data_IF_266970667743
#
_entry.id   IF_266970667743
#
_cell.length_a   1.000
_cell.length_b   1.000
_cell.length_c   1.000
_cell.angle_alpha   90.00
_cell.angle_beta   90.00
_cell.angle_gamma   90.00
#
_symmetry.space_group_name_H-M   'P 1'
#
loop_
_entity.id
_entity.type
_entity.pdbx_description
1 polymer ?
#
# COMPACT_ATOMS: atom_id res chain seq x y z
N UNK A 1 -15.25 -10.29 0.00
CA UNK A 1 -13.84 -10.19 0.78
C UNK A 1 -13.02 -10.82 -0.07
N UNK A 2 -12.12 -10.82 -0.77
CA UNK A 2 -10.73 -12.04 -1.40
C UNK A 2 -9.71 -12.04 -0.20
N UNK A 3 -8.36 -12.78 -0.47
CA UNK A 3 -7.36 -12.93 0.32
C UNK A 3 -6.51 -12.05 -0.04
N UNK A 4 -5.62 -11.52 0.67
CA UNK A 4 -4.98 -10.67 0.39
C UNK A 4 -3.22 -11.17 -0.18
N UNK A 5 -3.32 -12.59 -0.55
CA UNK A 5 -2.36 -12.82 -1.28
C UNK A 5 -3.13 -13.34 -3.19
N UNK A 6 -4.03 -13.29 -3.03
CA UNK A 6 -4.64 -13.33 -4.27
C UNK A 6 -5.44 -12.26 -5.00
N UNK A 7 -5.06 -11.10 -4.62
CA UNK A 7 -5.13 -9.54 -4.43
C UNK A 7 -3.70 -9.70 -5.51
N UNK A 8 -2.63 -9.77 -4.24
CA UNK A 8 -1.12 -9.96 -4.51
C UNK A 8 -0.99 -10.48 -6.18
N UNK A 9 -1.23 -11.60 -6.58
CA UNK A 9 -1.28 -12.30 -7.38
C UNK A 9 -1.93 -11.93 -8.67
N UNK A 10 -3.03 -11.19 -8.57
CA UNK A 10 -3.84 -10.44 -9.81
C UNK A 10 -2.95 -8.91 -9.80
N UNK A 11 -2.40 -8.68 -9.01
CA UNK A 11 -1.85 -7.40 -8.90
C UNK A 11 -0.19 -7.38 -9.86
N UNK A 12 0.51 -8.36 -9.54
CA UNK A 12 1.86 -8.90 -9.94
C UNK A 12 2.08 -8.74 -11.28
N UNK A 13 1.48 -9.05 -12.37
CA UNK A 13 1.01 -8.84 -13.85
C UNK A 13 0.97 -7.68 -14.02
N UNK A 14 0.57 -6.44 -13.60
CA UNK A 14 0.77 -5.52 -14.18
C UNK A 14 1.55 -4.66 -12.85
N UNK A 15 2.32 -4.87 -12.54
CA UNK A 15 3.81 -4.02 -11.75
C UNK A 15 4.35 -3.56 -12.28
N UNK A 16 5.04 -3.64 -13.59
CA UNK A 16 5.45 -3.48 -14.57
C UNK A 16 6.76 -2.67 -13.85
N UNK A 17 7.29 -1.16 -13.82
CA UNK A 17 8.35 -0.75 -13.29
C UNK A 17 8.65 -0.14 -12.00
N UNK A 18 6.91 -0.35 -11.18
CA UNK A 18 7.13 0.30 -10.26
C UNK A 18 7.79 0.40 -9.03
N UNK A 19 8.14 1.26 -8.07
CA UNK A 19 8.49 1.01 -7.16
C UNK A 19 7.39 0.99 -5.72
N UNK A 20 7.40 -0.03 -5.35
CA UNK A 20 6.25 -0.72 -4.25
C UNK A 20 6.51 -0.87 -2.97
N UNK A 21 5.70 -0.38 -2.37
CA UNK A 21 6.05 -0.18 -0.77
C UNK A 21 4.66 -1.10 -0.20
N UNK A 22 4.58 -2.31 -0.17
CA UNK A 22 4.17 -3.09 0.11
C UNK A 22 3.27 -3.65 1.85
N UNK A 23 3.37 -2.36 2.38
CA UNK A 23 3.02 -2.09 3.79
C UNK A 23 2.86 -3.39 4.53
N UNK A 24 1.55 -3.45 4.79
CA UNK A 24 1.07 -4.86 6.07
C UNK A 24 1.00 -5.84 4.98
N UNK A 25 1.04 -5.74 3.51
CA UNK A 25 0.79 -6.95 2.73
C UNK A 25 2.19 -7.54 2.38
N UNK A 26 3.02 -7.09 2.60
CA UNK A 26 4.96 -7.50 2.21
C UNK A 26 5.25 -8.83 2.86
N UNK A 27 4.92 -9.32 3.68
CA UNK A 27 5.08 -11.07 3.54
C UNK A 27 4.40 -12.06 2.79
N UNK A 28 3.28 -11.20 2.02
CA UNK A 28 2.45 -12.00 1.21
C UNK A 28 3.30 -11.88 -0.56
N UNK A 29 3.87 -10.11 -0.32
CA UNK A 29 4.55 -9.68 -1.93
C UNK A 29 5.68 -10.25 -1.75
N UNK A 30 6.51 -10.50 -0.77
CA UNK A 30 7.69 -10.87 -0.89
C UNK A 30 8.37 -11.97 -1.88
N UNK A 31 7.49 -13.21 -1.52
CA UNK A 31 7.31 -14.38 -2.28
C UNK A 31 7.31 -14.27 -3.80
N UNK A 32 6.30 -12.97 -4.09
CA UNK A 32 5.48 -12.61 -5.68
C UNK A 32 6.63 -11.96 -6.46
N UNK A 33 7.50 -10.60 -5.74
CA UNK A 33 7.75 -9.92 -6.83
C UNK A 33 9.23 -10.58 -7.44
N UNK A 34 9.37 -10.07 -8.81
CA UNK A 34 10.26 -10.52 -9.46
C UNK A 34 11.88 -9.27 -9.51
N UNK A 35 11.62 -7.98 -8.64
CA UNK A 35 12.03 -6.88 -8.98
C UNK A 35 12.14 -6.40 -7.29
N UNK A 36 12.93 -7.46 -6.68
CA UNK A 36 13.09 -6.83 -5.24
C UNK A 36 14.32 -5.25 -4.78
N UNK A 37 14.93 -5.41 -5.90
CA UNK A 37 15.80 -4.05 -5.20
C UNK A 37 14.86 -2.62 -5.81
N UNK A 38 12.90 -2.85 -6.59
CA UNK A 38 12.08 -1.71 -6.36
C UNK A 38 11.04 -2.21 -5.15
N UNK A 39 11.30 -2.80 -4.66
CA UNK A 39 10.48 -3.23 -3.42
C UNK A 39 10.86 -2.64 -2.14
N UNK A 40 10.30 -1.50 -1.52
CA UNK A 40 10.42 -0.89 -0.20
C UNK A 40 9.85 -1.00 1.05
N UNK A 41 9.99 -2.50 1.59
CA UNK A 41 9.28 -3.32 3.06
C UNK A 41 10.33 -1.97 3.84
N UNK A 42 9.55 -0.84 4.77
CA UNK A 42 9.74 -0.19 5.56
C UNK A 42 9.69 -0.90 6.73
N UNK A 43 9.63 -2.10 7.11
CA UNK A 43 8.29 -2.78 7.76
C UNK A 43 7.68 -1.77 8.87
N UNK A 44 7.33 -2.44 10.32
CA UNK A 44 6.38 -1.26 10.56
C UNK A 44 7.19 0.10 10.55
N UNK A 45 6.83 1.40 9.97
CA UNK A 45 6.99 2.83 11.04
C UNK A 45 6.30 2.39 12.18
N UNK A 46 6.15 3.68 12.59
CA UNK A 46 5.06 4.06 14.12
C UNK A 46 3.45 4.16 12.71
N UNK A 47 2.76 3.46 13.26
CA UNK A 47 1.04 3.20 12.59
C UNK A 47 0.69 4.45 11.80
N UNK A 48 0.60 4.73 10.78
CA UNK A 48 -0.11 6.66 10.42
C UNK A 48 0.86 6.66 9.44
N UNK A 49 1.96 6.20 9.22
CA UNK A 49 3.25 6.35 8.42
C UNK A 49 3.89 6.38 7.28
N UNK A 50 3.03 5.06 6.50
CA UNK A 50 3.40 4.51 5.75
C UNK A 50 2.67 5.79 3.76
N UNK A 51 1.56 6.05 4.15
CA UNK A 51 1.29 7.03 3.16
C UNK A 51 1.74 8.54 2.99
N UNK A 52 2.21 9.28 4.06
CA UNK A 52 3.38 10.34 4.05
C UNK A 52 4.83 9.58 3.83
N UNK A 53 5.50 8.74 3.84
CA UNK A 53 6.80 8.10 2.98
C UNK A 53 6.44 8.10 1.80
N UNK A 54 5.06 7.37 1.38
CA UNK A 54 5.29 6.96 0.20
C UNK A 54 4.57 8.56 -1.14
N UNK A 55 4.13 9.31 -0.25
CA UNK A 55 3.97 10.53 -0.99
C UNK A 55 5.38 11.18 -0.67
N UNK A 56 6.44 11.48 -0.36
CA UNK A 56 7.42 11.83 -0.27
C UNK A 56 8.04 10.86 -1.20
N UNK A 57 8.49 9.68 -1.27
CA UNK A 57 9.06 8.83 -2.46
C UNK A 57 8.60 9.85 -3.59
N UNK A 58 7.26 9.82 -3.52
CA UNK A 58 6.63 10.01 -5.35
C UNK A 58 6.82 11.31 -5.70
N UNK A 59 6.60 12.64 -4.56
CA UNK A 59 7.20 13.86 -5.11
C UNK A 59 8.54 14.13 -5.04
N UNK A 60 9.78 13.19 -4.92
CA UNK A 60 11.05 12.57 -5.34
C UNK A 60 11.31 12.15 -6.37
N UNK A 61 10.69 11.56 -6.78
CA UNK A 61 10.49 10.61 -8.09
C UNK A 61 9.56 10.70 -8.74
N UNK A 62 9.32 12.03 -9.47
CA UNK A 62 8.13 12.51 -10.20
C UNK A 62 7.83 11.49 -11.54
N UNK A 63 9.08 10.67 -12.36
CA UNK A 63 9.34 10.05 -13.35
C UNK A 63 8.83 8.74 -12.80
N UNK A 64 8.64 8.01 -12.07
CA UNK A 64 8.60 6.73 -11.02
C UNK A 64 7.40 6.57 -10.27
N UNK A 65 6.82 5.19 -11.49
CA UNK A 65 5.23 5.03 -10.68
C UNK A 65 5.91 4.47 -9.24
N UNK A 66 5.17 5.18 -7.73
CA UNK A 66 5.01 4.71 -6.92
C UNK A 66 3.54 3.96 -6.29
N UNK A 67 3.96 2.50 -5.88
CA UNK A 67 2.87 1.96 -5.24
C UNK A 67 2.73 1.54 -3.98
N UNK A 68 1.67 2.11 -3.17
CA UNK A 68 1.44 2.07 -1.61
C UNK A 68 0.72 0.63 -1.39
N UNK A 69 0.60 -0.20 -1.30
CA UNK A 69 -0.17 -1.41 -0.12
C UNK A 69 0.07 -0.94 1.21
N UNK A 70 -1.03 0.04 1.57
CA UNK A 70 -1.52 0.19 3.33
C UNK A 70 -2.64 -0.49 4.19
N UNK A 71 -2.56 -0.25 4.90
CA UNK A 71 -3.75 -0.63 5.89
C UNK A 71 -4.58 0.41 6.28
N UNK A 72 -5.94 -0.26 6.52
CA UNK A 72 -6.81 1.07 7.06
C UNK A 72 -7.28 1.31 8.31
N UNK A 73 -6.03 0.14 9.54
CA UNK A 73 -5.64 0.48 10.42
C UNK A 73 -4.15 2.17 10.80
N UNK A 74 -3.22 2.16 9.54
CA UNK A 74 -2.53 3.06 9.16
C UNK A 74 -3.46 4.15 8.76
N UNK A 75 -4.20 4.38 7.84
CA UNK A 75 -5.19 5.05 7.44
C UNK A 75 -6.18 5.95 8.87
N UNK A 76 -6.32 5.14 9.53
CA UNK A 76 -7.41 5.99 10.75
C UNK A 76 -6.33 6.85 11.67
N UNK A 77 -5.31 6.09 11.44
CA UNK A 77 -4.17 6.39 12.48
C UNK A 77 -3.72 7.85 11.93
N UNK A 78 -3.63 8.29 10.87
CA UNK A 78 -3.28 9.56 10.05
C UNK A 78 -3.68 9.71 9.15
N UNK A 79 -5.44 10.18 9.00
CA UNK A 79 -6.03 10.71 8.27
C UNK A 79 -5.71 11.97 7.33
N UNK A 80 -5.24 12.44 8.12
CA UNK A 80 -4.50 13.74 7.75
C UNK A 80 -3.41 14.05 6.40
N UNK A 81 -3.22 12.74 5.94
CA UNK A 81 -1.92 12.19 5.22
C UNK A 81 -2.76 12.06 3.49
N UNK A 82 -4.11 11.93 4.01
CA UNK A 82 -5.33 12.22 2.33
C UNK A 82 -5.25 13.46 1.97
N UNK A 83 -5.76 14.40 2.70
CA UNK A 83 -6.05 15.95 2.17
C UNK A 83 -4.81 16.48 1.63
N UNK A 84 -3.49 15.77 2.45
CA UNK A 84 -2.51 16.15 1.65
C UNK A 84 -1.73 16.04 1.06
N UNK A 85 -1.99 14.18 0.46
CA UNK A 85 -1.67 13.49 -0.60
C UNK A 85 -2.74 14.38 -2.66
N UNK A 86 -3.91 14.54 -2.00
CA UNK A 86 -4.79 15.24 -2.50
C UNK A 86 -4.36 16.65 -2.71
N UNK A 87 -3.75 17.26 -1.90
CA UNK A 87 -3.34 18.68 -2.04
C UNK A 87 -2.14 18.47 -3.25
N UNK A 88 -1.18 17.74 -2.86
CA UNK A 88 0.16 17.24 -3.41
C UNK A 88 -0.04 17.00 -4.88
N UNK A 89 -1.11 15.96 -5.06
CA UNK A 89 -1.74 15.96 -6.56
C UNK A 89 -0.50 14.41 -7.46
N UNK A 90 0.03 13.67 -6.65
CA UNK A 90 1.26 13.38 -7.34
C UNK A 90 0.86 12.44 -8.54
N UNK A 91 0.93 12.71 -9.60
CA UNK A 91 0.30 12.03 -11.09
C UNK A 91 0.93 10.33 -11.47
N UNK A 92 1.81 10.10 -10.04
CA UNK A 92 2.58 8.89 -10.35
C UNK A 92 1.98 8.28 -9.07
N UNK A 93 1.03 8.18 -8.38
CA UNK A 93 0.99 8.18 -6.93
C UNK A 93 -0.43 7.06 -7.14
N UNK A 94 0.13 5.98 -6.69
CA UNK A 94 -1.15 4.34 -6.49
C UNK A 94 -1.20 4.27 -4.92
N UNK A 95 -2.42 4.55 -4.14
CA UNK A 95 -2.59 4.28 -3.21
C UNK A 95 -3.62 3.18 -2.76
N UNK A 96 -3.49 1.97 -2.55
CA UNK A 96 -4.11 0.73 -2.64
C UNK A 96 -4.21 0.60 -1.00
N UNK A 97 -5.31 -0.01 -0.50
CA UNK A 97 -5.80 0.22 1.03
C UNK A 97 -6.03 -0.85 1.30
N UNK A 98 -5.76 -1.96 2.05
CA UNK A 98 -5.98 -3.40 2.89
C UNK A 98 -6.84 -3.54 3.86
N UNK A 99 -8.12 -3.41 3.52
CA UNK A 99 -9.49 -3.07 4.22
C UNK A 99 -9.50 -4.64 4.95
N UNK A 100 -9.11 -5.14 6.30
CA UNK A 100 -9.29 -6.66 7.05
C UNK A 100 -10.25 -5.96 8.22
N UNK A 101 -10.84 -5.16 8.50
CA UNK A 101 -12.02 -4.64 9.32
C UNK A 101 -10.98 -4.73 10.92
N UNK A 102 -9.65 -5.24 10.99
CA UNK A 102 -9.02 -5.43 12.21
C UNK A 102 -7.79 -4.84 12.45
N UNK A 103 -7.43 -4.77 13.43
CA UNK A 103 -5.83 -4.97 14.23
C UNK A 103 -5.10 -6.44 13.86
N UNK A 104 -5.12 -6.97 12.75
CA UNK A 104 -4.78 -8.04 13.07
C UNK A 104 -3.36 -8.66 13.30
N UNK A 105 -2.51 -7.86 13.66
CA UNK A 105 -1.10 -7.79 14.10
C UNK A 105 -1.37 -7.67 16.01
N UNK A 106 -1.91 -7.26 15.86
CA UNK A 106 -2.02 -6.65 18.17
C UNK A 106 -3.36 -7.42 18.63
N UNK A 107 -3.53 -8.71 17.71
CA UNK A 107 -4.63 -9.45 18.52
C UNK A 107 -6.56 -9.50 17.70
N UNK A 108 -6.48 -8.59 16.39
CA UNK A 108 -7.57 -8.83 16.11
C UNK A 108 -8.75 -7.97 16.53
N UNK A 109 -8.44 -6.98 17.11
CA UNK A 109 -9.49 -6.11 17.66
C UNK A 109 -9.87 -5.23 16.84
N UNK A 110 -11.16 -5.20 16.44
CA UNK A 110 -11.58 -4.35 15.02
C UNK A 110 -11.08 -2.49 15.37
N UNK A 111 -11.27 -2.18 13.65
CA UNK A 111 -11.01 -1.29 13.60
C UNK A 111 -11.72 -0.43 13.96
N UNK A 112 -11.62 1.17 14.51
CA UNK A 112 -12.60 2.36 14.16
C UNK A 112 -13.94 2.19 13.42
N UNK A 113 -15.42 1.53 13.46
CA UNK A 113 -15.96 1.69 12.67
C UNK A 113 -16.01 0.88 11.29
N UNK A 114 -15.21 -0.42 12.07
CA UNK A 114 -14.95 -1.47 10.71
C UNK A 114 -16.15 -1.80 9.76
N UNK A 115 -17.31 -1.71 9.86
CA UNK A 115 -18.40 -2.10 9.09
C UNK A 115 -18.82 -1.16 8.53
N UNK A 116 -18.99 0.16 8.87
CA UNK A 116 -19.45 1.40 8.19
C UNK A 116 -18.94 2.34 6.99
N UNK A 117 -17.39 2.36 7.78
CA UNK A 117 -16.30 3.57 7.20
C UNK A 117 -15.77 2.90 5.44
N UNK A 118 -16.26 4.03 4.54
CA UNK A 118 -16.19 4.00 3.78
C UNK A 118 -14.77 4.60 2.87
N UNK A 119 -13.65 3.98 3.09
CA UNK A 119 -11.83 4.65 2.93
C UNK A 119 -11.85 5.60 1.60
N UNK A 120 -12.40 5.03 0.69
CA UNK A 120 -12.48 5.09 -0.72
C UNK A 120 -13.32 6.49 -0.57
N UNK A 121 -14.18 6.62 -0.54
CA UNK A 121 -15.44 7.46 -0.23
C UNK A 121 -14.96 9.05 0.87
N UNK A 122 -14.34 7.95 1.64
CA UNK A 122 -12.95 9.79 2.54
C UNK A 122 -12.35 10.05 1.49
N UNK A 123 -11.29 9.28 1.32
CA UNK A 123 -10.33 9.87 0.06
C UNK A 123 -10.98 10.69 -0.97
N UNK A 124 -12.14 10.51 -1.45
CA UNK A 124 -12.60 11.14 -2.28
C UNK A 124 -13.20 12.49 -1.82
N UNK A 125 -13.50 12.69 -0.61
CA UNK A 125 -13.92 13.88 -0.07
C UNK A 125 -12.94 14.57 0.37
N UNK A 126 -11.59 14.00 0.58
CA UNK A 126 -10.49 14.69 0.93
C UNK A 126 -9.78 15.09 -0.52
N UNK A 127 -10.80 14.57 -1.91
CA UNK A 127 -9.90 15.46 -2.51
C UNK A 127 -9.43 14.61 -4.08
N UNK A 128 -9.25 13.36 -3.86
CA UNK A 128 -8.65 12.57 -4.73
C UNK A 128 -9.65 12.37 -6.13
N UNK A 129 -8.66 12.64 -7.10
CA UNK A 129 -9.26 12.59 -8.11
C UNK A 129 -9.97 11.08 -8.60
N UNK A 130 -9.31 10.12 -8.37
CA UNK A 130 -10.12 8.55 -8.76
C UNK A 130 -9.84 7.79 -7.60
N UNK A 131 -10.88 7.40 -6.90
CA UNK A 131 -11.45 6.77 -5.81
C UNK A 131 -12.24 5.12 -6.52
N UNK A 132 -11.48 4.23 -6.14
CA UNK A 132 -12.41 2.73 -6.35
C UNK A 132 -12.34 2.42 -4.73
N UNK A 133 -13.75 1.05 -4.97
CA UNK A 133 -13.70 0.58 -3.78
C UNK A 133 -13.91 -1.44 -4.53
N UNK A 134 -13.76 -2.46 -4.33
CA UNK A 134 -13.73 -3.46 -4.18
C UNK A 134 -13.83 -4.34 -3.22
N UNK A 135 -14.33 -5.16 -3.22
CA UNK A 135 -14.93 -6.42 -2.41
C UNK A 135 -15.01 -7.37 -3.02
N UNK A 136 -14.92 -7.96 -4.21
CA UNK A 136 -14.59 -9.34 -5.25
C UNK A 136 -13.59 -8.81 -5.62
N UNK A 137 -12.80 -10.06 -6.26
CA UNK A 137 -11.33 -10.04 -7.21
C UNK A 137 -11.95 -10.29 -8.31
N UNK A 138 -12.56 -10.64 -8.81
CA UNK A 138 -13.29 -10.69 -10.33
C UNK A 138 -13.35 -9.25 -10.75
N UNK A 139 -13.76 -8.26 -9.97
CA UNK A 139 -14.32 -7.06 -10.19
C UNK A 139 -12.46 -6.13 -10.19
N UNK A 140 -11.93 -6.60 -9.71
CA UNK A 140 -10.56 -5.77 -9.16
C UNK A 140 -9.56 -6.07 -10.45
N UNK A 141 -9.89 -7.39 -10.93
CA UNK A 141 -8.99 -7.91 -11.97
C UNK A 141 -9.33 -7.77 -13.11
N UNK A 142 -10.58 -7.03 -13.52
CA UNK A 142 -11.30 -6.82 -14.70
C UNK A 142 -11.05 -5.37 -14.61
N UNK A 143 -10.33 -4.73 -13.77
CA UNK A 143 -10.37 -2.96 -13.64
C UNK A 143 -9.39 -2.58 -13.46
N UNK A 144 -7.98 -3.31 -12.72
CA UNK A 144 -6.70 -2.94 -12.45
C UNK A 144 -6.29 -1.99 -13.48
N UNK A 145 -6.20 -3.01 -14.90
CA UNK A 145 -5.08 -2.27 -16.05
C UNK A 145 -5.72 -0.68 -16.37
N UNK A 146 -6.62 -0.63 -16.04
CA UNK A 146 -7.49 0.81 -16.66
C UNK A 146 -7.26 1.62 -14.99
N UNK A 147 -7.23 1.18 -13.87
CA UNK A 147 -7.16 1.89 -12.65
C UNK A 147 -5.13 2.12 -12.59
N UNK A 148 -4.71 1.09 -13.39
CA UNK A 148 -2.76 1.85 -13.33
C UNK A 148 -2.49 2.40 -14.72
N UNK A 149 -4.02 2.67 -15.76
CA UNK A 149 -3.24 3.36 -16.54
C UNK A 149 -3.85 5.26 -16.29
N UNK A 150 -4.76 5.13 -15.37
CA UNK A 150 -5.41 6.71 -15.09
C UNK A 150 -3.86 7.54 -14.23
N UNK A 151 -4.27 8.97 -14.83
CA UNK A 151 -2.74 9.61 -13.64
C UNK A 151 -3.26 9.74 -12.40
N UNK A 152 -2.16 9.88 -11.53
CA UNK A 152 -2.33 9.70 -9.83
C UNK A 152 -2.75 10.86 -9.33
N UNK A 153 -3.37 11.35 -7.79
CA UNK A 153 -3.45 9.80 -7.22
C UNK A 153 -4.04 10.03 -7.27
N UNK A 154 -4.61 7.79 -7.27
CA UNK A 154 -5.09 6.94 -7.38
C UNK A 154 -5.54 6.67 -6.05
N UNK A 155 -6.68 6.46 -5.28
CA UNK A 155 -6.96 5.81 -3.94
C UNK A 155 -7.95 4.42 -4.58
N UNK A 156 -7.55 3.17 -3.60
CA UNK A 156 -8.05 1.75 -4.12
C UNK A 156 -8.41 1.06 -3.17
N UNK A 157 -9.66 0.84 -2.62
CA UNK A 157 -10.28 0.17 -0.94
C UNK A 157 -9.69 -1.20 -1.22
N UNK A 158 -9.25 -2.48 -0.88
CA UNK A 158 -9.45 -3.68 -1.13
C UNK A 158 -10.13 -4.47 0.10
N UNK A 159 -11.36 -4.82 -0.06
CA UNK A 159 -12.01 -5.45 1.17
C UNK A 159 -10.96 -7.28 1.39
N UNK A 160 -10.52 -7.53 2.55
CA UNK A 160 -9.56 -8.26 2.17
C UNK A 160 -10.28 -9.09 3.50
N UNK A 161 -9.69 -10.62 3.59
CA UNK A 161 -9.84 -11.56 4.73
C UNK A 161 -8.93 -11.19 5.71
N UNK A 162 -9.33 -10.84 7.29
CA UNK A 162 -8.15 -10.89 8.62
C UNK A 162 -7.81 -12.36 8.76
N UNK A 163 -5.86 -11.95 8.60
CA UNK A 163 -5.71 -12.84 8.81
C UNK A 163 -4.93 -12.26 9.99
N UNK A 164 -5.02 -12.67 11.31
CA UNK A 164 -4.44 -12.78 12.42
C UNK A 164 -3.79 -13.73 13.19
N UNK A 165 -2.63 -12.73 13.75
CA UNK A 165 -1.32 -13.67 14.13
C UNK A 165 -1.28 -13.54 15.64
N UNK A 166 -1.50 -14.75 16.67
CA UNK A 166 -1.59 -14.35 17.74
C UNK A 166 -0.12 -14.91 18.62
N UNK A 167 0.76 -14.62 17.49
CA UNK A 167 1.50 -15.36 17.90
C UNK A 167 2.43 -13.85 18.25
N UNK A 168 3.31 -13.44 19.83
CA UNK A 168 4.14 -12.70 20.30
C UNK A 168 4.71 -11.99 19.52
N UNK A 169 4.73 -10.54 19.06
CA UNK A 169 5.75 -10.18 17.79
C UNK A 169 7.45 -10.77 18.22
N UNK A 170 8.06 -10.83 19.22
CA UNK A 170 8.83 -11.67 19.47
C UNK A 170 9.57 -12.58 19.13
N UNK A 171 8.26 -13.63 18.44
CA UNK A 171 8.63 -14.70 18.43
C UNK A 171 8.08 -15.01 17.19
N UNK A 172 8.05 -13.70 16.25
CA UNK A 172 6.89 -14.44 14.91
C UNK A 172 8.35 -14.93 13.59
N UNK A 173 7.98 -15.30 13.02
CA UNK A 173 8.86 -15.42 12.01
C UNK A 173 8.99 -14.21 11.27
N UNK A 174 10.60 -13.91 10.65
CA UNK A 174 10.92 -12.84 9.90
C UNK A 174 10.88 -13.45 8.97
N UNK A 175 9.56 -12.62 7.93
CA UNK A 175 9.58 -12.80 6.59
C UNK A 175 10.24 -11.73 6.03
N UNK A 176 10.32 -10.66 5.86
CA UNK A 176 11.39 -9.15 5.57
C UNK A 176 13.13 -9.97 5.98
N UNK A 177 13.67 -10.01 5.00
CA UNK A 177 15.07 -10.36 4.95
C UNK A 177 16.20 -9.11 4.89
N UNK A 178 15.79 -8.40 4.00
CA UNK A 178 16.48 -6.80 3.93
C UNK A 178 16.43 -6.43 5.07
N UNK A 179 17.35 -5.84 5.68
CA UNK A 179 17.72 -4.67 6.65
C UNK A 179 17.22 -3.34 5.70
N UNK A 180 16.70 -2.22 6.62
CA UNK A 180 16.36 -1.21 6.06
C UNK A 180 17.55 -0.49 5.26
N UNK A 181 18.55 -0.42 5.69
CA UNK A 181 19.69 -0.26 5.14
C UNK A 181 19.85 -0.68 3.74
N UNK A 182 20.04 -1.87 3.36
CA UNK A 182 20.27 -2.58 2.51
C UNK A 182 19.09 -2.35 1.44
N UNK A 183 17.52 -2.15 2.20
CA UNK A 183 16.48 -1.64 0.97
C UNK A 183 16.64 -0.03 0.08
N UNK A 184 17.37 0.77 1.31
CA UNK A 184 17.50 2.34 0.75
C UNK A 184 18.80 2.09 -0.09
N UNK A 185 19.92 1.49 0.11
CA UNK A 185 21.38 1.19 -0.76
C UNK A 185 20.46 0.25 -1.70
N UNK A 186 19.64 -0.62 -2.49
CA UNK A 186 19.30 -1.22 -3.82
C UNK A 186 18.38 -0.55 -4.01
N UNK A 187 17.51 0.51 -3.64
CA UNK A 187 16.75 1.64 -4.58
C UNK A 187 17.81 2.52 -4.47
N UNK A 188 18.66 3.23 -4.17
CA UNK A 188 19.08 4.16 -4.69
C UNK A 188 20.13 3.59 -5.40
N UNK A 189 21.03 2.46 -5.76
CA UNK A 189 21.71 2.35 -6.74
C UNK A 189 20.29 1.68 -8.37
N UNK A 190 19.48 1.72 -8.00
CA UNK A 190 18.47 1.10 -9.08
C UNK A 190 17.77 2.57 -9.54
N UNK A 191 17.52 3.43 -8.63
CA UNK A 191 17.11 4.91 -9.21
C UNK A 191 17.98 6.07 -9.43
N UNK A 192 19.26 5.50 -9.11
CA UNK A 192 20.36 6.64 -9.52
C UNK A 192 20.47 7.70 -8.96
N UNK A 193 21.08 8.67 -9.23
CA UNK A 193 20.89 10.33 -8.63
C UNK A 193 19.62 11.10 -8.87
N UNK A 194 19.03 11.73 -8.01
CA UNK A 194 17.62 12.48 -8.08
C UNK A 194 17.73 13.39 -9.14
N UNK A 195 17.36 13.37 -10.14
CA UNK A 195 17.40 14.06 -11.27
C UNK A 195 16.77 15.81 -10.52
N UNK A 196 17.51 16.46 -10.58
CA UNK A 196 17.37 18.04 -10.56
C UNK A 196 16.21 18.77 -10.91
#
# INVERSE_FOLDING_TARGET
MFQTEDMFKAFAPYRGNAVVIPGRGGRHWINLSDQPDRDVPLGDPAMGGHASFALGLALARPDEKIILFDSEGDILMNLGALPTIAEKDPKNFYHFVLDNGVYATTGGQPVPNAENVKYDVIAKGSGYPSTYAFDNLEDFTTNIEQILSKPGPVFVTMKVAPEVENVPIGQRARWQKKTRHETIADLQKDLGPRKS
#
